data_IF_871167014109
#
_entry.id   IF_871167014109
#
_cell.length_a   1.000
_cell.length_b   1.000
_cell.length_c   1.000
_cell.angle_alpha   90.00
_cell.angle_beta   90.00
_cell.angle_gamma   90.00
#
_symmetry.space_group_name_H-M   'P 1'
#
loop_
_entity.id
_entity.type
_entity.pdbx_description
1 polymer ?
#
# COMPACT_ATOMS: atom_id res chain seq x y z
N UNK A 1 -8.85 -34.68 -1.53
CA UNK A 1 -8.69 -34.20 -0.10
C UNK A 1 -8.52 -32.63 -0.42
N UNK A 2 -9.72 -31.85 0.16
CA UNK A 2 -9.37 -31.04 0.50
C UNK A 2 -8.90 -30.04 1.53
N UNK A 3 -7.29 -29.34 1.06
CA UNK A 3 -6.79 -29.10 2.18
C UNK A 3 -7.15 -27.64 3.10
N UNK A 4 -7.83 -27.98 4.09
CA UNK A 4 -8.43 -27.13 4.90
C UNK A 4 -7.17 -25.86 5.45
N UNK A 5 -7.23 -25.10 4.69
CA UNK A 5 -6.19 -24.08 5.31
C UNK A 5 -7.00 -22.84 6.15
N UNK A 6 -6.61 -23.29 8.20
CA UNK A 6 -7.64 -22.67 9.02
C UNK A 6 -6.57 -21.19 9.02
N UNK A 7 -7.10 -20.08 8.71
CA UNK A 7 -6.71 -18.91 8.19
C UNK A 7 -7.59 -18.15 9.92
N UNK A 8 -6.76 -18.10 10.88
CA UNK A 8 -7.27 -17.48 11.98
C UNK A 8 -6.91 -16.07 12.15
N UNK A 9 -8.24 -15.27 11.87
CA UNK A 9 -7.79 -13.71 11.29
C UNK A 9 -8.38 -13.56 13.32
N UNK A 10 -7.20 -13.30 13.99
CA UNK A 10 -7.88 -12.43 15.31
C UNK A 10 -8.24 -10.80 14.85
N UNK A 11 -9.47 -10.89 15.18
CA UNK A 11 -9.78 -9.09 15.17
C UNK A 11 -9.35 -8.52 16.78
N UNK A 12 -7.65 -7.83 16.32
CA UNK A 12 -7.05 -7.14 17.25
C UNK A 12 -7.94 -5.79 17.33
N UNK A 13 -9.10 -5.95 18.67
CA UNK A 13 -9.10 -4.42 19.09
C UNK A 13 -8.46 -3.26 19.57
N UNK A 14 -8.61 -2.07 18.52
CA UNK A 14 -7.85 -0.88 18.41
C UNK A 14 -8.20 -0.28 19.83
N UNK A 15 -7.53 -0.52 21.25
CA UNK A 15 -7.81 -0.08 21.92
C UNK A 15 -6.25 0.82 22.79
N UNK A 16 -7.09 1.91 22.55
CA UNK A 16 -5.78 3.31 23.65
C UNK A 16 -4.39 2.99 23.77
N UNK A 17 -3.37 3.05 23.10
CA UNK A 17 -2.40 4.02 23.44
C UNK A 17 -1.52 4.27 24.36
N UNK A 18 -1.64 3.02 25.48
CA UNK A 18 -0.89 3.10 26.79
C UNK A 18 -0.89 1.69 27.32
N UNK A 19 -0.79 0.58 27.22
CA UNK A 19 -0.56 -0.67 27.65
C UNK A 19 0.72 -1.21 26.93
N UNK A 20 0.90 -1.02 25.63
CA UNK A 20 1.98 -1.76 24.78
C UNK A 20 3.18 -1.09 25.61
N UNK A 21 4.02 -0.38 26.46
CA UNK A 21 4.45 0.11 27.07
C UNK A 21 5.30 -0.50 28.40
N UNK A 22 4.41 -1.12 29.22
CA UNK A 22 4.13 -2.16 30.04
C UNK A 22 4.88 -3.28 29.98
N UNK A 23 4.20 -3.81 28.94
CA UNK A 23 5.03 -5.50 28.36
C UNK A 23 6.83 -5.62 27.46
N UNK A 24 6.82 -3.98 27.36
CA UNK A 24 8.36 -4.25 26.68
C UNK A 24 9.26 -4.02 27.99
N UNK A 25 9.38 -4.02 29.19
CA UNK A 25 9.91 -3.45 30.26
C UNK A 25 9.67 -5.14 31.06
N UNK A 26 9.18 -5.98 31.12
CA UNK A 26 9.61 -6.95 31.40
C UNK A 26 10.44 -8.17 30.57
N UNK A 27 11.90 -7.65 30.45
CA UNK A 27 13.23 -8.85 29.86
C UNK A 27 12.37 -9.79 28.56
N UNK A 28 12.85 -9.51 27.71
CA UNK A 28 13.33 -10.57 26.97
C UNK A 28 13.24 -10.47 25.33
N UNK A 29 13.93 -9.20 24.80
CA UNK A 29 14.17 -9.03 23.50
C UNK A 29 15.46 -7.69 23.56
N UNK A 30 16.66 -8.39 23.10
CA UNK A 30 17.63 -7.60 23.36
C UNK A 30 18.19 -7.04 21.80
N UNK A 31 17.04 -6.22 21.40
CA UNK A 31 17.45 -5.28 19.66
C UNK A 31 18.92 -4.33 19.85
N UNK A 32 19.85 -4.98 19.98
CA UNK A 32 21.07 -4.16 20.01
C UNK A 32 21.59 -3.96 18.84
N UNK A 33 21.38 -3.31 17.48
CA UNK A 33 22.23 -3.00 16.80
C UNK A 33 21.63 -1.83 15.48
N UNK A 34 21.54 -0.69 15.52
CA UNK A 34 21.97 0.32 14.36
C UNK A 34 22.45 -0.62 13.35
N UNK A 35 22.00 -0.75 12.10
CA UNK A 35 22.24 -1.11 10.78
C UNK A 35 21.92 -0.18 9.98
N UNK A 36 22.06 1.48 9.88
CA UNK A 36 21.69 1.90 8.89
C UNK A 36 22.40 1.22 7.53
N UNK A 37 21.80 0.96 6.72
CA UNK A 37 22.07 0.50 5.76
C UNK A 37 22.25 1.62 4.94
N UNK A 38 23.49 2.83 4.16
CA UNK A 38 23.85 3.69 3.82
C UNK A 38 23.70 3.06 1.83
N UNK A 39 22.61 2.91 1.46
CA UNK A 39 22.98 2.43 -0.10
C UNK A 39 21.27 2.69 -0.59
N UNK A 40 21.44 3.05 -1.80
CA UNK A 40 20.60 3.52 -3.27
C UNK A 40 20.36 2.32 -3.55
N UNK A 41 19.14 1.62 -3.35
CA UNK A 41 18.60 0.33 -4.12
C UNK A 41 17.80 1.26 -4.96
N UNK A 42 19.05 1.45 -6.12
CA UNK A 42 17.94 1.65 -7.57
C UNK A 42 17.60 1.00 -7.86
N UNK A 43 16.30 0.80 -7.46
CA UNK A 43 15.00 -0.18 -8.58
C UNK A 43 15.04 -0.14 -10.04
N UNK A 44 16.17 -0.33 -10.68
CA UNK A 44 15.90 -0.59 -12.04
C UNK A 44 17.68 -1.27 -12.76
N UNK A 45 17.92 -1.88 -11.88
CA UNK A 45 19.26 -2.73 -12.40
C UNK A 45 19.82 -4.22 -11.29
N UNK A 46 18.98 -5.19 -11.88
CA UNK A 46 19.24 -6.51 -10.98
C UNK A 46 18.50 -6.52 -10.00
N UNK A 47 17.23 -6.97 -10.02
CA UNK A 47 16.77 -7.37 -8.44
C UNK A 47 17.53 -8.88 -8.78
N UNK A 48 18.29 -9.51 -8.03
CA UNK A 48 18.75 -10.56 -7.93
C UNK A 48 17.54 -11.31 -7.10
N UNK A 49 16.46 -12.17 -8.05
CA UNK A 49 15.46 -12.79 -8.05
C UNK A 49 15.57 -13.77 -6.78
N UNK A 50 15.91 -13.67 -5.54
CA UNK A 50 16.07 -14.10 -4.13
C UNK A 50 15.05 -15.12 -3.97
N UNK A 51 14.79 -15.88 -3.40
CA UNK A 51 13.44 -16.63 -3.05
C UNK A 51 13.33 -16.10 -1.44
N UNK A 52 12.17 -16.34 -0.68
CA UNK A 52 11.42 -15.74 0.34
C UNK A 52 12.87 -16.37 1.40
N UNK A 53 13.13 -17.80 1.08
CA UNK A 53 14.70 -18.78 1.85
C UNK A 53 15.59 -17.99 2.02
N UNK A 54 15.68 -17.46 0.80
CA UNK A 54 17.62 -16.53 0.69
C UNK A 54 17.58 -15.35 1.19
N UNK A 55 15.92 -14.65 1.04
CA UNK A 55 16.14 -13.29 1.51
C UNK A 55 15.98 -13.27 3.11
N UNK A 56 15.06 -14.33 3.88
CA UNK A 56 15.07 -14.39 4.85
C UNK A 56 16.57 -14.89 5.87
N UNK A 57 17.13 -15.95 4.83
CA UNK A 57 18.75 -16.12 5.76
C UNK A 57 19.54 -14.69 5.84
N UNK A 58 19.58 -14.05 4.35
CA UNK A 58 20.11 -12.77 4.56
C UNK A 58 19.57 -11.45 5.34
N UNK A 59 18.57 -12.00 6.04
CA UNK A 59 18.22 -10.54 6.96
C UNK A 59 17.87 -11.09 9.23
N UNK A 60 18.35 -12.68 8.99
CA UNK A 60 18.67 -13.53 9.83
C UNK A 60 17.40 -13.11 10.25
N UNK A 61 16.59 -14.20 10.12
CA UNK A 61 14.98 -13.93 9.86
C UNK A 61 14.97 -15.74 10.42
N UNK A 62 15.40 -16.00 11.53
CA UNK A 62 15.15 -17.73 11.38
C UNK A 62 14.31 -18.17 12.19
N UNK A 63 13.55 -17.75 12.83
CA UNK A 63 12.28 -18.05 13.82
C UNK A 63 11.11 -17.54 12.59
N UNK A 64 11.32 -16.90 11.98
CA UNK A 64 10.47 -16.08 10.78
C UNK A 64 10.43 -16.81 9.81
N UNK A 65 11.11 -17.67 9.37
CA UNK A 65 11.62 -19.09 8.13
C UNK A 65 10.83 -20.07 8.98
N UNK A 66 11.34 -20.74 10.22
CA UNK A 66 10.59 -21.42 10.73
C UNK A 66 9.68 -21.70 10.80
N UNK A 67 8.73 -20.66 10.75
CA UNK A 67 7.28 -20.59 10.90
C UNK A 67 6.80 -20.55 9.55
N UNK A 68 7.18 -20.14 8.69
CA UNK A 68 6.84 -20.38 7.41
C UNK A 68 7.04 -21.96 7.11
N UNK A 69 8.13 -22.56 7.41
CA UNK A 69 8.66 -24.05 6.30
C UNK A 69 7.91 -24.70 7.45
N UNK A 70 6.75 -24.85 8.61
CA UNK A 70 5.99 -25.52 8.94
C UNK A 70 5.04 -25.46 8.84
N UNK A 71 4.52 -24.00 8.87
CA UNK A 71 2.75 -24.27 7.91
C UNK A 71 2.28 -23.69 6.90
N UNK A 72 3.44 -22.61 6.14
CA UNK A 72 3.38 -22.81 4.64
C UNK A 72 4.68 -22.83 3.55
N UNK A 73 5.19 -24.24 3.60
CA UNK A 73 6.62 -24.39 2.75
C UNK A 73 6.53 -24.23 1.20
N UNK A 74 5.12 -24.07 1.12
CA UNK A 74 5.24 -23.78 -0.21
C UNK A 74 5.82 -22.36 -0.86
N UNK A 75 5.80 -21.22 0.25
CA UNK A 75 6.24 -20.01 -0.30
C UNK A 75 8.20 -19.92 -0.55
N UNK A 76 8.61 -20.80 0.56
CA UNK A 76 9.88 -20.73 0.50
C UNK A 76 10.76 -20.38 -0.61
N UNK A 77 10.74 -21.26 -1.50
CA UNK A 77 11.52 -21.81 -2.73
C UNK A 77 10.92 -20.65 -3.85
N UNK A 78 10.10 -19.74 -3.63
CA UNK A 78 9.31 -18.39 -4.66
C UNK A 78 9.94 -17.23 -4.71
N UNK A 79 10.10 -16.43 -5.36
CA UNK A 79 10.70 -15.21 -4.98
C UNK A 79 9.40 -14.03 -4.48
N UNK A 80 10.00 -13.02 -3.50
CA UNK A 80 8.72 -12.35 -3.20
C UNK A 80 7.90 -11.86 -3.77
N UNK A 81 7.84 -12.02 -5.23
CA UNK A 81 6.46 -11.48 -5.90
C UNK A 81 5.41 -12.75 -6.07
N UNK A 82 6.54 -13.99 -6.38
CA UNK A 82 5.48 -15.14 -6.50
C UNK A 82 5.01 -15.32 -4.94
N UNK A 83 5.90 -14.81 -3.92
CA UNK A 83 5.05 -15.05 -2.86
C UNK A 83 3.80 -14.31 -2.08
N UNK A 84 3.53 -13.56 -2.58
CA UNK A 84 2.54 -12.20 -3.03
C UNK A 84 1.73 -12.93 -3.60
N UNK A 85 2.04 -13.34 -4.78
CA UNK A 85 0.53 -13.84 -5.78
C UNK A 85 -0.02 -15.15 -5.04
N UNK A 86 1.03 -16.00 -4.77
CA UNK A 86 0.67 -17.08 -3.71
C UNK A 86 -0.42 -16.36 -2.49
N UNK A 87 0.06 -16.10 -1.87
CA UNK A 87 -0.99 -14.86 -0.72
C UNK A 87 -2.28 -14.56 -1.32
N UNK A 88 -2.35 -14.20 -2.27
CA UNK A 88 -3.23 -13.60 -3.23
C UNK A 88 -4.07 -14.93 -3.22
N UNK A 89 -3.48 -15.87 -4.16
CA UNK A 89 -4.43 -17.05 -4.48
C UNK A 89 -5.25 -17.60 -3.31
N UNK A 90 -4.20 -18.18 -2.32
CA UNK A 90 -4.94 -18.60 -0.75
C UNK A 90 -5.91 -18.02 -0.30
N UNK A 91 -6.09 -16.52 -0.40
CA UNK A 91 -6.91 -15.60 0.00
C UNK A 91 -8.21 -15.71 -1.04
N UNK A 92 -8.05 -15.97 -2.26
CA UNK A 92 -9.01 -16.04 -3.00
C UNK A 92 -9.99 -17.44 -3.11
N UNK A 93 -8.97 -18.17 -3.31
CA UNK A 93 -9.77 -19.75 -2.61
C UNK A 93 -10.58 -19.80 -1.23
N UNK A 94 -10.55 -18.98 -0.27
CA UNK A 94 -11.10 -18.43 0.90
C UNK A 94 -12.44 -17.44 0.84
N UNK A 95 -12.50 -16.93 -0.77
CA UNK A 95 -13.11 -15.96 -0.89
C UNK A 95 -13.18 -14.92 -0.23
N UNK A 96 -12.13 -14.32 -0.15
CA UNK A 96 -11.37 -12.94 0.24
C UNK A 96 -11.53 -12.21 -1.05
N UNK A 97 -11.74 -10.68 -0.65
CA UNK A 97 -11.58 -9.69 -1.70
C UNK A 97 -9.81 -9.16 -1.77
N UNK A 98 -8.86 -8.49 -2.15
CA UNK A 98 -7.52 -8.16 -1.79
C UNK A 98 -7.50 -6.78 -2.78
N UNK A 99 -6.99 -5.44 -2.06
CA UNK A 99 -6.44 -4.42 -2.11
C UNK A 99 -5.30 -4.32 -2.47
N UNK A 100 -4.68 -4.22 -3.49
CA UNK A 100 -2.90 -4.20 -3.51
C UNK A 100 -2.82 -2.50 -3.08
N UNK A 101 -2.19 -2.60 -2.06
CA UNK A 101 -1.71 -0.97 -1.19
C UNK A 101 0.20 -0.75 -1.23
N UNK A 102 0.14 0.76 -2.78
CA UNK A 102 1.34 0.81 -2.49
C UNK A 102 1.81 1.60 -1.19
N UNK A 103 1.75 0.95 0.12
CA UNK A 103 2.20 1.58 0.99
C UNK A 103 3.45 2.73 1.27
N UNK A 104 4.57 2.19 0.36
CA UNK A 104 5.83 2.83 0.72
C UNK A 104 7.08 2.21 -0.15
N UNK A 105 7.97 3.22 -0.50
CA UNK A 105 9.09 2.76 -1.43
C UNK A 105 10.35 1.82 -1.19
N UNK A 106 10.05 2.06 0.34
CA UNK A 106 11.11 1.20 0.96
C UNK A 106 10.67 0.07 1.96
N UNK A 107 10.86 -1.15 2.28
CA UNK A 107 10.84 -2.03 3.50
C UNK A 107 10.95 -1.26 4.31
N UNK A 108 10.30 -0.64 5.52
CA UNK A 108 10.17 -0.07 6.50
C UNK A 108 8.69 0.75 7.01
N UNK A 109 8.92 0.95 8.46
CA UNK A 109 7.97 1.82 8.96
C UNK A 109 7.46 3.46 8.14
N UNK A 110 6.24 3.50 8.33
CA UNK A 110 5.97 5.24 7.47
C UNK A 110 5.00 5.57 9.42
N UNK A 111 5.01 6.33 9.27
CA UNK A 111 4.66 7.70 8.56
C UNK A 111 4.96 9.07 8.58
N UNK A 112 6.13 9.39 9.18
CA UNK A 112 6.90 10.43 9.49
C UNK A 112 7.08 11.60 8.79
N UNK A 113 6.96 12.65 8.75
CA UNK A 113 7.44 14.08 7.68
C UNK A 113 8.91 14.16 7.29
N UNK A 114 9.60 13.46 8.45
CA UNK A 114 11.45 13.38 7.50
C UNK A 114 11.64 12.42 7.07
N UNK A 115 10.56 11.28 6.60
CA UNK A 115 11.07 9.66 6.42
C UNK A 115 11.02 9.63 4.84
N UNK A 116 11.37 10.96 3.97
CA UNK A 116 11.62 10.82 2.85
C UNK A 116 10.76 10.33 2.00
N UNK A 117 9.44 9.13 2.06
CA UNK A 117 8.66 8.83 1.13
C UNK A 117 7.61 9.44 1.12
N UNK A 118 7.16 11.07 1.48
CA UNK A 118 5.84 11.52 1.43
C UNK A 118 5.30 12.01 0.34
N UNK A 119 6.01 12.86 -0.17
CA UNK A 119 5.76 13.23 -1.55
C UNK A 119 6.21 12.82 -2.96
N UNK A 120 6.01 13.22 -4.30
CA UNK A 120 6.24 12.95 -5.47
C UNK A 120 7.62 13.34 -5.48
N UNK A 121 8.64 12.66 -5.93
CA UNK A 121 10.11 13.71 -5.84
C UNK A 121 10.65 13.62 -4.28
N UNK A 122 10.22 13.27 -3.45
CA UNK A 122 10.81 13.37 -2.39
C UNK A 122 12.29 11.90 -2.23
N UNK A 123 13.19 12.19 -1.09
CA UNK A 123 14.44 11.31 -1.70
C UNK A 123 14.16 9.86 -2.05
N UNK A 124 12.93 9.29 -1.56
CA UNK A 124 12.45 7.91 -1.82
C UNK A 124 11.43 7.56 -2.67
N UNK A 125 10.40 8.58 -3.28
CA UNK A 125 9.90 8.49 -3.93
C UNK A 125 9.53 9.08 -5.22
N UNK A 126 10.39 8.55 -5.89
CA UNK A 126 10.49 8.99 -7.25
C UNK A 126 9.15 8.77 -8.39
N UNK A 127 9.03 9.67 -8.83
CA UNK A 127 7.26 9.14 -9.97
C UNK A 127 7.21 8.16 -10.88
N UNK A 128 8.54 8.41 -11.57
CA UNK A 128 8.76 7.25 -12.66
C UNK A 128 9.09 5.79 -11.92
N UNK A 129 9.38 5.52 -11.10
CA UNK A 129 9.61 4.66 -10.63
C UNK A 129 8.88 3.79 -9.69
N UNK A 130 8.13 5.15 -9.12
CA UNK A 130 6.13 4.21 -8.73
C UNK A 130 5.33 3.83 -9.74
N UNK A 131 5.65 5.00 -11.11
CA UNK A 131 4.63 4.46 -12.18
C UNK A 131 4.73 3.19 -12.75
N UNK A 132 6.20 2.81 -13.25
CA UNK A 132 6.33 1.26 -13.16
C UNK A 132 6.45 0.33 -11.86
N UNK A 133 6.25 0.67 -11.17
CA UNK A 133 6.28 -0.20 -9.67
C UNK A 133 4.12 -0.27 -10.00
N UNK A 134 3.42 0.04 -9.93
CA UNK A 134 2.22 0.43 -10.68
C UNK A 134 1.85 -0.39 -11.60
N UNK A 135 2.30 0.11 -12.74
CA UNK A 135 2.46 -0.79 -14.08
C UNK A 135 2.46 -2.26 -13.86
N UNK A 136 4.05 -2.75 -13.20
CA UNK A 136 4.04 -4.17 -12.64
C UNK A 136 3.12 -4.71 -11.50
N UNK A 137 2.83 -4.05 -10.70
CA UNK A 137 1.53 -4.72 -10.34
C UNK A 137 0.29 -4.72 -10.91
N UNK A 138 -0.03 -4.01 -11.62
CA UNK A 138 -1.42 -4.22 -12.37
C UNK A 138 -1.32 -5.13 -13.74
N UNK A 139 -0.25 -5.08 -14.14
CA UNK A 139 0.14 -6.61 -14.95
C UNK A 139 -0.09 -7.84 -14.42
N UNK A 140 0.62 -7.92 -13.57
CA UNK A 140 0.58 -9.17 -12.59
C UNK A 140 -0.44 -9.54 -12.32
N UNK A 141 -1.23 -8.64 -11.57
CA UNK A 141 -2.89 -8.96 -11.03
C UNK A 141 -3.62 -8.83 -12.66
N UNK A 142 -3.69 -8.33 -13.50
CA UNK A 142 -4.34 -8.57 -14.47
C UNK A 142 -5.57 -9.54 -14.76
N UNK A 143 -5.25 -10.96 -14.54
CA UNK A 143 -6.00 -12.19 -14.82
C UNK A 143 -6.59 -12.90 -13.24
N UNK A 144 -5.96 -12.06 -11.82
CA UNK A 144 -6.32 -12.54 -10.99
C UNK A 144 -7.65 -12.02 -10.23
N UNK A 145 -8.66 -12.31 -10.35
CA UNK A 145 -9.79 -11.44 -9.92
C UNK A 145 -10.10 -11.45 -8.67
N UNK A 146 -9.18 -12.36 -7.93
CA UNK A 146 -9.35 -12.25 -6.38
C UNK A 146 -8.70 -10.38 -5.87
N UNK A 147 -8.03 -9.63 -6.76
CA UNK A 147 -7.58 -8.24 -6.79
C UNK A 147 -8.52 -7.54 -7.54
N UNK A 148 -9.37 -6.61 -6.33
CA UNK A 148 -10.69 -6.34 -6.74
C UNK A 148 -10.05 -4.45 -6.79
N UNK A 149 -9.03 -3.91 -6.18
CA UNK A 149 -8.37 -2.31 -6.14
C UNK A 149 -7.05 -2.71 -6.19
N UNK A 150 -6.59 -1.15 -6.16
CA UNK A 150 -5.38 -0.79 -6.10
C UNK A 150 -5.31 0.39 -5.79
N UNK A 151 -4.72 0.66 -4.72
CA UNK A 151 -4.58 1.56 -3.74
C UNK A 151 -2.83 2.43 -4.56
N UNK A 152 -3.28 3.57 -5.15
CA UNK A 152 -1.74 4.04 -5.68
C UNK A 152 -0.79 4.35 -4.89
N UNK A 153 -1.35 5.14 -3.56
CA UNK A 153 -0.14 5.33 -2.16
C UNK A 153 -0.86 5.82 -1.10
N UNK A 154 -0.22 5.27 0.32
CA UNK A 154 -0.59 5.28 1.13
C UNK A 154 -0.06 6.91 1.67
N UNK A 155 -0.91 7.95 2.48
CA UNK A 155 -0.86 8.82 3.28
C UNK A 155 0.39 9.53 2.54
N UNK A 156 -0.35 10.34 1.50
CA UNK A 156 0.75 11.62 0.59
C UNK A 156 0.84 12.50 1.40
N UNK A 157 1.86 13.56 1.85
CA UNK A 157 2.08 14.15 3.24
C UNK A 157 3.40 15.10 2.48
N UNK A 158 3.91 16.02 3.46
CA UNK A 158 4.69 16.82 3.69
C UNK A 158 4.58 17.89 2.99
N UNK A 159 6.24 18.95 3.90
CA UNK A 159 6.35 20.38 3.46
C UNK A 159 5.98 20.91 1.85
N UNK A 160 6.44 19.74 0.72
CA UNK A 160 6.14 20.11 -0.22
C UNK A 160 4.88 19.61 -1.38
N UNK A 161 4.48 19.38 -0.43
CA UNK A 161 2.78 18.88 -0.68
C UNK A 161 1.71 19.90 -1.78
N UNK A 162 1.64 19.59 -3.06
CA UNK A 162 0.65 20.72 -3.77
C UNK A 162 -0.41 20.23 -4.65
N UNK A 163 -1.58 20.90 -4.89
CA UNK A 163 -2.41 19.98 -5.58
C UNK A 163 -2.43 19.70 -7.22
N UNK A 164 -1.43 20.29 -7.88
CA UNK A 164 -0.96 20.76 -9.06
C UNK A 164 -0.39 19.46 -9.17
N UNK A 165 0.61 19.19 -8.92
CA UNK A 165 1.97 18.22 -8.66
C UNK A 165 0.95 16.34 -8.10
N UNK A 166 0.44 16.51 -7.37
CA UNK A 166 -0.85 15.57 -6.94
C UNK A 166 -1.60 14.96 -8.14
N UNK A 167 -2.48 16.51 -8.61
CA UNK A 167 -3.52 15.98 -9.84
C UNK A 167 -2.63 15.52 -11.01
N UNK A 168 -1.14 15.77 -11.42
CA UNK A 168 -0.60 15.51 -12.22
C UNK A 168 -0.09 14.31 -12.19
N UNK A 169 0.26 13.66 -11.23
CA UNK A 169 0.82 12.24 -11.04
C UNK A 169 0.08 11.53 -10.73
N UNK A 170 -0.97 11.52 -9.73
CA UNK A 170 -2.51 10.61 -9.77
C UNK A 170 -2.85 10.62 -11.01
N UNK A 171 -3.06 11.58 -11.69
CA UNK A 171 -3.56 11.41 -13.01
C UNK A 171 -2.93 9.89 -13.77
N UNK A 172 -1.89 10.05 -13.72
CA UNK A 172 -0.78 9.61 -14.60
C UNK A 172 -0.72 8.06 -13.90
N UNK A 173 -0.87 7.91 -12.89
CA UNK A 173 -0.88 6.60 -11.68
C UNK A 173 -2.33 5.75 -12.17
N UNK A 174 -3.98 6.64 -12.14
CA UNK A 174 -4.88 5.92 -11.98
C UNK A 174 -4.64 5.96 -13.94
N UNK A 175 -4.53 6.52 -14.81
CA UNK A 175 -4.72 5.61 -16.24
C UNK A 175 -3.11 4.97 -16.20
N UNK A 176 -2.03 4.48 -15.32
CA UNK A 176 -1.39 3.47 -15.89
C UNK A 176 -2.00 2.22 -15.53
N UNK A 177 -2.65 2.23 -14.24
CA UNK A 177 -3.22 0.71 -14.06
C UNK A 177 -4.46 0.31 -14.70
N UNK A 178 -5.42 1.70 -15.27
CA UNK A 178 -6.69 1.41 -15.80
C UNK A 178 -5.95 0.69 -17.15
N UNK A 179 -5.40 1.07 -17.98
CA UNK A 179 -5.01 0.99 -19.36
C UNK A 179 -4.29 -0.18 -19.04
N UNK A 180 -3.92 -0.97 -18.07
CA UNK A 180 -3.20 -2.12 -18.02
C UNK A 180 -4.04 -2.96 -17.34
N UNK A 181 -4.85 -2.99 -16.44
CA UNK A 181 -5.96 -3.72 -15.78
C UNK A 181 -7.49 -3.00 -15.68
N UNK A 182 -7.92 -2.80 -16.52
CA UNK A 182 -9.26 -2.44 -16.42
C UNK A 182 -10.49 -3.03 -15.28
N UNK A 183 -10.47 -4.20 -15.38
CA UNK A 183 -10.99 -4.62 -14.09
C UNK A 183 -10.71 -4.63 -12.69
N UNK A 184 -9.83 -3.94 -12.12
CA UNK A 184 -9.51 -3.31 -10.75
C UNK A 184 -10.42 -1.53 -10.29
N UNK A 185 -10.32 -1.57 -9.24
CA UNK A 185 -10.80 -0.24 -8.57
C UNK A 185 -9.74 0.26 -8.61
N UNK A 186 -9.43 2.06 -9.22
CA UNK A 186 -8.21 2.62 -8.85
C UNK A 186 -8.49 3.20 -7.68
N UNK A 187 -7.39 3.29 -6.49
CA UNK A 187 -7.76 3.70 -5.61
C UNK A 187 -6.88 4.92 -4.82
N UNK A 188 -7.44 6.27 -5.20
CA UNK A 188 -7.25 7.61 -4.97
C UNK A 188 -7.11 8.10 -3.36
N UNK A 189 -6.18 8.26 -2.64
CA UNK A 189 -6.05 9.35 -1.53
C UNK A 189 -5.69 10.74 -1.29
N UNK A 190 -5.90 11.49 -0.52
CA UNK A 190 -5.82 13.11 -0.96
C UNK A 190 -4.40 13.31 -0.33
N UNK A 191 -4.41 14.46 0.28
CA UNK A 191 -3.43 15.57 0.65
C UNK A 191 -3.41 14.66 2.08
N UNK A 192 -2.10 15.36 2.83
CA UNK A 192 -2.39 15.71 4.18
C UNK A 192 -2.26 14.49 5.31
N UNK A 193 -1.50 13.06 4.76
CA UNK A 193 -1.68 11.72 4.90
C UNK A 193 -3.43 11.02 4.99
N UNK A 194 -3.29 11.24 3.17
CA UNK A 194 -4.83 10.97 3.47
C UNK A 194 -5.73 11.63 4.13
N UNK A 195 -5.95 12.61 4.74
CA UNK A 195 -6.80 12.89 5.86
C UNK A 195 -7.21 14.43 5.05
N UNK A 196 -6.99 14.80 4.08
CA UNK A 196 -7.81 15.78 2.99
C UNK A 196 -8.01 15.73 1.31
N UNK A 197 -8.86 15.37 1.31
CA UNK A 197 -9.34 15.58 0.03
C UNK A 197 -9.96 17.30 -0.88
N UNK A 198 -9.99 17.92 0.07
CA UNK A 198 -10.20 19.35 -0.96
C UNK A 198 -9.24 19.97 -1.97
N UNK A 199 -8.56 19.15 -1.80
CA UNK A 199 -7.33 18.99 -3.61
C UNK A 199 -8.20 18.74 -4.86
N UNK A 200 -8.70 17.85 -4.87
CA UNK A 200 -9.87 17.37 -5.51
C UNK A 200 -10.56 18.77 -5.93
N UNK A 201 -11.17 19.60 -5.12
CA UNK A 201 -12.09 20.86 -5.38
C UNK A 201 -11.19 21.56 -6.20
N UNK A 202 -9.68 21.63 -5.70
CA UNK A 202 -9.04 22.89 -6.40
C UNK A 202 -8.48 22.31 -7.85
N UNK A 203 -7.99 21.01 -7.95
CA UNK A 203 -7.66 20.27 -9.43
C UNK A 203 -8.73 18.90 -9.20
N UNK A 204 -9.52 19.02 -9.86
CA UNK A 204 -10.72 18.01 -10.47
C UNK A 204 -9.37 16.55 -11.10
N UNK A 205 -9.82 15.77 -10.73
CA UNK A 205 -8.97 14.69 -11.61
C UNK A 205 -9.89 13.90 -12.86
N UNK A 206 -9.07 14.45 -13.82
CA UNK A 206 -9.30 13.99 -14.72
C UNK A 206 -9.36 12.76 -14.96
N UNK A 207 -10.58 11.73 -14.84
CA UNK A 207 -10.86 10.35 -14.47
C UNK A 207 -11.76 9.87 -15.74
N UNK A 208 -12.46 10.63 -16.60
CA UNK A 208 -13.43 10.00 -17.69
C UNK A 208 -13.41 9.05 -18.28
N UNK A 209 -12.00 8.54 -18.17
CA UNK A 209 -11.63 7.24 -19.04
C UNK A 209 -11.57 6.18 -18.35
N UNK A 210 -12.16 6.62 -16.75
CA UNK A 210 -11.68 5.26 -15.63
C UNK A 210 -13.01 3.96 -15.63
N UNK A 211 -13.85 4.63 -16.63
CA UNK A 211 -15.29 3.81 -16.42
C UNK A 211 -15.74 3.36 -15.29
N UNK A 212 -15.95 4.11 -14.48
CA UNK A 212 -16.36 4.32 -12.97
C UNK A 212 -16.00 3.13 -12.39
N UNK A 213 -14.38 3.50 -12.45
CA UNK A 213 -13.49 2.38 -11.63
C UNK A 213 -12.71 3.22 -10.33
N UNK A 214 -12.98 4.54 -10.67
CA UNK A 214 -12.27 5.20 -9.38
C UNK A 214 -13.03 5.37 -8.30
N UNK A 215 -12.31 5.36 -7.16
CA UNK A 215 -12.83 5.00 -5.51
C UNK A 215 -11.59 6.43 -4.65
N UNK A 216 -12.03 6.71 -3.72
CA UNK A 216 -11.85 8.18 -3.09
C UNK A 216 -11.29 7.43 -1.64
N UNK A 217 -10.22 7.75 -0.99
CA UNK A 217 -10.22 6.75 0.21
C UNK A 217 -9.36 8.00 0.77
N UNK A 218 -10.10 7.85 2.43
CA UNK A 218 -9.52 9.21 3.56
C UNK A 218 -9.08 8.36 4.48
N UNK A 219 -7.85 8.49 5.36
CA UNK A 219 -7.81 8.18 6.61
C UNK A 219 -7.95 9.15 7.94
N UNK A 220 -8.84 8.33 8.45
CA UNK A 220 -9.20 9.21 9.84
C UNK A 220 -9.10 8.58 11.08
N UNK A 221 -8.15 9.02 12.19
CA UNK A 221 -7.88 8.78 13.64
C UNK A 221 -8.16 10.08 14.18
N UNK A 222 -8.06 9.55 15.27
CA UNK A 222 -8.56 10.05 16.93
C UNK A 222 -7.89 11.39 16.68
N UNK A 223 -6.47 11.78 16.31
CA UNK A 223 -6.07 12.47 15.91
C UNK A 223 -6.29 13.93 14.62
N UNK A 224 -7.20 13.01 13.67
CA UNK A 224 -6.90 13.68 12.04
C UNK A 224 -8.04 14.96 12.36
N UNK A 225 -8.87 15.51 13.32
CA UNK A 225 -9.56 16.41 13.57
C UNK A 225 -11.00 16.00 12.87
N UNK A 226 -12.19 16.39 12.64
CA UNK A 226 -13.04 16.38 12.06
C UNK A 226 -13.62 16.21 11.20
N UNK A 227 -14.10 15.15 10.76
CA UNK A 227 -14.08 14.37 9.40
C UNK A 227 -15.06 15.59 8.07
N UNK A 228 -15.81 15.82 8.59
CA UNK A 228 -16.69 17.11 8.15
C UNK A 228 -15.73 18.42 7.16
N UNK A 229 -14.81 18.47 7.75
CA UNK A 229 -14.18 19.70 7.81
C UNK A 229 -12.72 18.55 6.30
N UNK A 230 -12.34 17.65 7.08
CA UNK A 230 -11.24 16.78 5.92
C UNK A 230 -12.26 16.18 5.01
N UNK A 231 -13.25 15.90 4.76
CA UNK A 231 -13.73 15.21 3.59
C UNK A 231 -14.51 16.55 3.02
N UNK A 232 -14.10 17.90 3.19
CA UNK A 232 -15.09 19.19 2.92
C UNK A 232 -15.98 19.16 1.76
N UNK A 233 -16.94 18.59 2.03
CA UNK A 233 -18.20 18.59 1.73
C UNK A 233 -18.05 17.41 -0.04
N UNK A 234 -17.58 16.04 -0.08
CA UNK A 234 -17.58 15.26 -0.91
C UNK A 234 -18.94 15.30 -1.48
N UNK A 235 -19.77 15.26 -0.47
CA UNK A 235 -21.44 15.06 -0.31
C UNK A 235 -22.35 15.76 -1.28
N UNK A 236 -21.57 17.40 -2.04
CA UNK A 236 -22.04 18.08 -2.80
C UNK A 236 -21.88 17.69 -4.61
N UNK A 237 -20.59 16.90 -4.56
CA UNK A 237 -20.00 16.65 -5.97
C UNK A 237 -19.86 14.67 -6.35
N UNK A 238 -20.19 13.92 -4.79
CA UNK A 238 -20.77 13.06 -5.23
C UNK A 238 -21.96 12.62 -6.26
N UNK A 239 -23.38 13.61 -5.79
CA UNK A 239 -24.10 14.08 -6.78
C UNK A 239 -24.05 14.68 -7.83
N UNK A 240 -22.98 16.02 -8.03
CA UNK A 240 -23.12 16.06 -9.52
C UNK A 240 -22.70 14.89 -10.67
N UNK A 241 -21.62 14.56 -10.19
CA UNK A 241 -21.07 13.35 -11.37
C UNK A 241 -22.30 12.22 -11.86
N UNK A 242 -23.06 12.09 -11.13
CA UNK A 242 -25.04 11.61 -11.34
C UNK A 242 -25.71 12.01 -12.09
N UNK A 243 -25.31 13.20 -12.23
CA UNK A 243 -26.07 14.06 -12.98
C UNK A 243 -25.58 14.41 -14.87
N UNK A 244 -24.48 13.71 -14.72
CA UNK A 244 -23.66 13.73 -16.47
C UNK A 244 -23.35 12.15 -17.33
N UNK A 245 -24.88 11.16 -17.17
CA UNK A 245 -25.18 10.10 -17.97
C UNK A 245 -25.69 10.74 -19.13
#
# INVERSE_FOLDING_TARGET
MATNVTVEIEAEEMDEGLSLMEDLKSGGLNISRHTKMPGRVKIVGFIKKRTVEENFDLLDLEQAKAGLAQYNPFVLNKTIAEAYEAVVDVLGESGLMVIADNHMSQPRWCCSLDDGNGFFGDRYFDPQEWLQGLSLVAQRFSKKPTVVGMSLRNEIRGTNENANDWNNYVTQGVTTIHNINPNVLVIVSGLNFDNDLRCLKEKPLNASALDNKLVFEVHLYSFSGDAETNMGTIRERLTMQKIGS
#
